data_IF_500244056122
#
_entry.id   IF_500244056122
#
_cell.length_a   1.000
_cell.length_b   1.000
_cell.length_c   1.000
_cell.angle_alpha   90.00
_cell.angle_beta   90.00
_cell.angle_gamma   90.00
#
_symmetry.space_group_name_H-M   'P 1'
#
loop_
_entity.id
_entity.type
_entity.pdbx_description
1 polymer ?
#
# COMPACT_ATOMS: atom_id res chain seq x y z
N UNK A 1 -30.58 -1.83 -12.63
CA UNK A 1 -29.74 -1.07 -12.15
C UNK A 1 -29.93 0.40 -12.70
N UNK A 2 -30.41 1.23 -12.31
CA UNK A 2 -30.46 2.44 -12.80
C UNK A 2 -29.58 3.51 -12.85
N UNK A 3 -28.72 4.22 -13.66
CA UNK A 3 -27.74 5.07 -13.47
C UNK A 3 -27.97 6.08 -13.10
N UNK A 4 -27.10 6.20 -11.08
CA UNK A 4 -27.36 7.02 -10.58
C UNK A 4 -26.30 8.68 -11.23
N UNK A 5 -26.72 9.61 -12.24
CA UNK A 5 -25.89 9.99 -12.03
C UNK A 5 -26.19 11.45 -11.45
N UNK A 6 -26.16 11.66 -10.64
CA UNK A 6 -26.80 13.03 -9.95
C UNK A 6 -26.56 12.57 -8.57
N UNK A 7 -26.89 13.71 -7.58
CA UNK A 7 -26.69 13.50 -5.99
C UNK A 7 -27.30 12.49 -5.39
N UNK A 8 -27.08 11.58 -4.87
CA UNK A 8 -27.89 10.30 -4.12
C UNK A 8 -28.39 11.18 -2.81
N UNK A 9 -29.78 12.01 -2.40
CA UNK A 9 -29.89 12.33 -1.61
C UNK A 9 -31.35 12.11 -1.21
N UNK A 10 -31.45 10.22 -0.82
CA UNK A 10 -32.34 10.04 -0.44
C UNK A 10 -32.64 9.02 1.18
N UNK A 11 -33.45 9.21 1.88
CA UNK A 11 -33.46 8.43 2.95
C UNK A 11 -33.68 6.68 2.63
N UNK A 12 -32.63 6.09 2.87
CA UNK A 12 -32.62 4.81 2.93
C UNK A 12 -32.44 3.90 3.64
N UNK A 13 -32.83 4.23 5.35
CA UNK A 13 -32.50 3.82 6.61
C UNK A 13 -33.89 2.66 6.62
N UNK A 14 -34.93 2.93 5.24
CA UNK A 14 -36.02 1.78 5.35
C UNK A 14 -35.98 0.76 4.52
N UNK A 15 -35.20 0.47 3.57
CA UNK A 15 -34.59 -0.29 3.05
C UNK A 15 -34.34 -1.92 3.18
N UNK A 16 -35.26 -2.64 2.85
CA UNK A 16 -35.31 -4.15 2.94
C UNK A 16 -34.14 -5.03 2.48
N UNK A 17 -32.59 -5.06 3.06
CA UNK A 17 -31.32 -5.93 2.31
C UNK A 17 -31.41 -6.73 2.87
N UNK A 18 -32.19 -7.57 3.37
CA UNK A 18 -32.11 -8.82 3.84
C UNK A 18 -32.10 -10.04 3.10
N UNK A 19 -32.30 -9.87 1.77
CA UNK A 19 -32.35 -10.29 0.79
C UNK A 19 -31.07 -10.47 -0.26
N UNK A 20 -30.12 -9.26 -0.53
CA UNK A 20 -29.09 -8.84 -0.59
C UNK A 20 -28.23 -9.72 -0.61
N UNK A 21 -27.36 -10.33 -2.05
CA UNK A 21 -26.37 -10.92 -1.88
C UNK A 21 -24.95 -10.43 -2.49
N UNK A 22 -25.30 -9.16 -3.79
CA UNK A 22 -24.10 -8.30 -3.93
C UNK A 22 -24.75 -6.81 -3.71
N UNK A 23 -23.54 -5.85 -3.59
CA UNK A 23 -23.78 -4.69 -3.57
C UNK A 23 -22.60 -3.95 -4.33
N UNK A 24 -21.99 -4.74 -5.48
CA UNK A 24 -20.83 -4.21 -6.01
C UNK A 24 -21.28 -2.90 -7.21
N UNK A 25 -20.92 -1.80 -6.94
CA UNK A 25 -20.62 -0.11 -7.82
C UNK A 25 -22.22 0.13 -6.84
N UNK A 26 -22.73 -0.44 -5.97
CA UNK A 26 -24.55 0.64 -5.70
C UNK A 26 -24.85 1.55 -5.61
N UNK A 27 -23.53 2.13 -5.49
CA UNK A 27 -23.26 3.92 -5.25
C UNK A 27 -22.22 4.29 -6.51
N UNK A 28 -21.48 3.44 -6.73
CA UNK A 28 -20.59 3.98 -7.82
C UNK A 28 -20.18 5.05 -8.70
N UNK A 29 -21.15 5.27 -8.93
CA UNK A 29 -21.57 6.90 -9.74
C UNK A 29 -22.96 7.70 -8.91
N UNK A 30 -22.79 8.10 -7.36
CA UNK A 30 -23.49 8.95 -6.79
C UNK A 30 -22.28 10.12 -6.29
N UNK A 31 -22.41 11.53 -6.89
CA UNK A 31 -22.13 12.41 -6.93
C UNK A 31 -22.13 12.93 -5.48
N UNK A 32 -22.91 12.66 -4.25
CA UNK A 32 -22.68 12.24 -3.07
C UNK A 32 -23.87 11.32 -2.60
N UNK A 33 -23.83 10.55 -1.41
CA UNK A 33 -24.66 9.44 -1.23
C UNK A 33 -25.25 9.48 0.52
N UNK A 34 -24.49 10.39 1.67
CA UNK A 34 -25.15 10.82 2.56
C UNK A 34 -26.05 9.89 3.14
N UNK A 35 -26.34 8.83 2.91
CA UNK A 35 -27.59 7.81 3.55
C UNK A 35 -27.06 7.04 4.96
N UNK A 36 -27.98 6.83 5.90
CA UNK A 36 -27.53 6.06 6.87
C UNK A 36 -28.09 4.67 6.62
N UNK A 37 -26.96 3.73 6.71
CA UNK A 37 -26.88 1.92 6.89
C UNK A 37 -26.80 1.55 7.76
N UNK A 38 -27.08 2.30 9.01
CA UNK A 38 -27.44 1.21 10.68
C UNK A 38 -28.73 0.11 10.72
N UNK A 39 -29.38 0.28 10.14
CA UNK A 39 -30.40 -0.64 9.98
C UNK A 39 -30.41 -1.50 8.70
N UNK A 40 -29.14 -1.52 8.30
CA UNK A 40 -29.49 -2.62 7.37
C UNK A 40 -28.34 -3.75 7.71
N UNK A 41 -29.34 -4.93 7.20
CA UNK A 41 -28.94 -6.21 7.24
C UNK A 41 -28.08 -6.89 6.30
N UNK A 42 -27.22 -6.56 6.32
CA UNK A 42 -25.88 -6.83 5.42
C UNK A 42 -25.28 -7.98 5.48
N UNK A 43 -25.63 -9.02 6.59
CA UNK A 43 -25.39 -10.66 6.63
C UNK A 43 -25.52 -11.38 5.68
N UNK A 44 -26.09 -11.05 4.49
CA UNK A 44 -25.89 -12.19 3.15
C UNK A 44 -25.19 -11.70 2.05
N UNK A 45 -24.35 -10.05 2.19
CA UNK A 45 -23.80 -9.55 1.16
C UNK A 45 -22.54 -10.17 1.18
N UNK A 46 -22.24 -10.76 0.08
CA UNK A 46 -20.46 -10.72 -0.04
C UNK A 46 -19.59 -10.49 -0.98
N UNK A 47 -20.20 -9.37 -1.39
CA UNK A 47 -19.50 -8.11 -2.32
C UNK A 47 -20.02 -7.20 -2.29
N UNK A 48 -18.77 -6.18 -1.86
CA UNK A 48 -19.51 -4.41 -1.71
C UNK A 48 -18.50 -3.85 -2.50
N UNK A 49 -17.55 -4.40 -3.36
CA UNK A 49 -16.58 -4.20 -4.19
C UNK A 49 -17.20 -2.83 -5.14
N UNK A 50 -16.14 -1.64 -5.03
CA UNK A 50 -16.83 -0.31 -5.77
C UNK A 50 -18.03 0.08 -5.31
N UNK A 51 -18.09 -0.38 -3.87
CA UNK A 51 -19.75 0.56 -3.86
C UNK A 51 -20.02 1.52 -3.49
N UNK A 52 -18.93 2.47 -3.25
CA UNK A 52 -19.04 4.08 -3.54
C UNK A 52 -17.65 4.55 -4.45
N UNK A 53 -17.30 5.05 -5.33
CA UNK A 53 -16.61 5.40 -5.88
C UNK A 53 -16.45 6.84 -7.20
N UNK A 54 -16.76 7.78 -6.38
CA UNK A 54 -15.90 9.65 -6.84
C UNK A 54 -16.78 10.46 -6.30
N UNK A 55 -15.65 11.46 -6.48
CA UNK A 55 -15.68 13.28 -6.73
C UNK A 55 -16.91 13.79 -6.61
N UNK A 56 -17.24 14.79 -5.72
CA UNK A 56 -16.07 15.83 -5.15
C UNK A 56 -17.12 16.50 -3.50
N UNK A 57 -16.17 16.94 -2.71
CA UNK A 57 -16.40 18.22 -1.52
C UNK A 57 -17.70 18.36 -1.52
N UNK A 58 -17.97 17.35 -0.03
CA UNK A 58 -19.31 17.92 0.42
C UNK A 58 -18.82 17.02 1.90
N UNK A 59 -19.86 17.49 3.11
CA UNK A 59 -19.31 16.69 4.51
C UNK A 59 -20.47 15.77 4.17
N UNK A 60 -19.55 14.72 4.77
CA UNK A 60 -20.53 13.26 5.50
C UNK A 60 -20.70 13.48 6.76
N UNK A 61 -22.03 13.11 7.11
CA UNK A 61 -21.62 13.03 8.89
C UNK A 61 -22.53 11.93 9.33
N UNK A 62 -22.12 11.24 10.39
CA UNK A 62 -22.28 9.77 10.78
C UNK A 62 -23.12 8.94 9.44
N UNK A 63 -22.25 8.45 9.15
CA UNK A 63 -22.72 6.89 8.94
C UNK A 63 -22.37 6.35 10.15
N UNK A 64 -23.39 5.40 10.89
CA UNK A 64 -23.17 3.91 11.07
C UNK A 64 -24.11 3.22 10.50
N UNK A 65 -23.45 1.58 10.98
CA UNK A 65 -23.32 0.94 9.87
C UNK A 65 -23.70 -0.81 10.64
N UNK A 66 -24.67 -1.50 10.04
CA UNK A 66 -24.89 -2.75 10.33
C UNK A 66 -23.75 -4.19 10.20
N UNK A 67 -24.05 -5.02 10.66
CA UNK A 67 -23.11 -6.24 10.93
C UNK A 67 -23.32 -7.20 9.90
N UNK A 68 -22.43 -7.90 9.29
CA UNK A 68 -22.17 -9.11 8.86
C UNK A 68 -22.19 -10.72 8.95
N UNK A 69 -22.59 -11.73 8.17
CA UNK A 69 -22.59 -12.78 8.40
C UNK A 69 -22.23 -13.95 7.30
N UNK A 70 -21.72 -13.01 6.11
CA UNK A 70 -20.85 -13.82 5.05
C UNK A 70 -19.63 -13.21 4.83
N UNK A 71 -18.79 -14.34 4.23
CA UNK A 71 -17.61 -13.56 3.95
C UNK A 71 -17.86 -12.66 2.65
N UNK A 72 -16.85 -11.62 2.89
CA UNK A 72 -17.17 -10.27 2.08
C UNK A 72 -15.54 -9.74 1.50
N UNK A 73 -15.67 -9.74 0.06
CA UNK A 73 -15.23 -8.74 -0.93
C UNK A 73 -15.55 -7.58 -0.53
N UNK A 74 -14.50 -6.32 -0.60
CA UNK A 74 -14.14 -5.30 -0.40
C UNK A 74 -13.57 -4.43 -1.08
N UNK A 75 -13.33 -4.92 -1.98
CA UNK A 75 -12.04 -4.04 -2.83
C UNK A 75 -12.66 -2.55 -3.23
N UNK A 76 -11.82 -1.76 -2.99
CA UNK A 76 -12.24 -0.15 -3.31
C UNK A 76 -13.30 0.03 -2.67
N UNK A 77 -14.11 -0.30 -1.94
CA UNK A 77 -15.03 -0.21 -1.44
C UNK A 77 -15.60 1.66 -1.28
N UNK A 78 -14.77 2.29 -0.39
CA UNK A 78 -14.29 3.42 -0.39
C UNK A 78 -13.57 4.58 -0.65
N UNK A 79 -12.97 3.97 -2.15
CA UNK A 79 -12.16 4.50 -2.83
C UNK A 79 -12.65 5.93 -2.74
N UNK A 80 -12.03 6.85 -3.18
CA UNK A 80 -11.38 8.41 -3.33
C UNK A 80 -12.92 9.22 -2.50
N UNK A 81 -13.46 8.29 -1.58
CA UNK A 81 -14.25 8.78 -0.85
C UNK A 81 -13.58 9.71 0.57
N UNK A 82 -13.06 11.23 -0.42
CA UNK A 82 -12.39 11.55 0.72
C UNK A 82 -12.79 12.28 2.09
N UNK A 83 -13.73 12.80 1.85
CA UNK A 83 -14.76 13.55 3.08
C UNK A 83 -15.05 11.85 4.08
N UNK A 84 -15.54 10.80 3.93
CA UNK A 84 -15.43 9.80 4.33
C UNK A 84 -15.26 9.87 5.65
N UNK A 85 -15.97 9.78 6.35
CA UNK A 85 -16.05 9.87 8.21
C UNK A 85 -16.80 9.05 9.33
N UNK A 86 -17.75 8.01 7.96
CA UNK A 86 -18.49 7.05 9.12
C UNK A 86 -18.29 5.84 10.02
N UNK A 87 -18.47 5.97 11.41
CA UNK A 87 -18.06 5.07 12.14
C UNK A 87 -18.42 3.90 11.87
N UNK A 88 -17.25 2.87 11.54
CA UNK A 88 -17.19 1.26 11.39
C UNK A 88 -17.04 0.41 12.34
N UNK A 89 -16.84 0.96 13.69
CA UNK A 89 -16.84 0.45 14.97
C UNK A 89 -17.83 -0.92 15.10
N UNK A 90 -18.61 -0.78 14.66
CA UNK A 90 -20.04 -1.85 14.37
C UNK A 90 -20.31 -2.71 13.20
N UNK A 91 -18.93 -2.14 12.08
CA UNK A 91 -19.04 -3.35 11.41
C UNK A 91 -18.11 -4.67 11.82
N UNK A 92 -19.00 -5.84 12.15
CA UNK A 92 -18.63 -7.08 12.28
C UNK A 92 -17.50 -7.61 11.45
N UNK A 93 -16.80 -7.22 11.22
CA UNK A 93 -15.39 -7.65 10.14
C UNK A 93 -15.24 -9.19 10.41
N UNK A 94 -15.85 -9.66 11.42
CA UNK A 94 -14.99 -11.08 11.04
C UNK A 94 -14.70 -12.16 9.91
N UNK A 95 -15.09 -11.60 8.98
CA UNK A 95 -15.82 -12.20 7.37
C UNK A 95 -14.96 -10.94 6.20
N UNK A 96 -14.36 -10.21 6.57
CA UNK A 96 -13.72 -9.37 5.55
C UNK A 96 -12.96 -10.52 4.96
N UNK A 97 -12.40 -10.83 3.89
CA UNK A 97 -11.85 -11.72 2.96
C UNK A 97 -10.72 -10.66 1.94
N UNK A 98 -11.26 -9.85 1.57
CA UNK A 98 -10.22 -8.13 0.90
C UNK A 98 -10.61 -7.10 1.33
N UNK A 99 -9.36 -6.52 1.61
CA UNK A 99 -9.49 -5.25 1.89
C UNK A 99 -8.17 -4.33 0.98
N UNK A 100 -8.29 -4.56 -0.12
CA UNK A 100 -7.48 -3.95 -0.68
C UNK A 100 -8.03 -2.94 -1.35
N UNK A 101 -7.30 -1.45 -1.17
CA UNK A 101 -7.80 0.09 -1.96
C UNK A 101 -8.72 0.30 -1.09
N UNK A 102 -9.44 -0.38 0.27
CA UNK A 102 -10.97 -0.51 0.60
C UNK A 102 -11.13 1.19 0.49
N UNK A 103 -10.10 2.19 1.83
CA UNK A 103 -10.03 3.18 1.77
C UNK A 103 -8.93 4.12 1.22
N UNK A 104 -8.47 3.89 -0.15
CA UNK A 104 -7.26 4.75 -0.98
C UNK A 104 -8.45 5.82 -1.18
N UNK A 105 -7.39 6.93 -1.16
CA UNK A 105 -7.50 8.53 -1.60
C UNK A 105 -8.64 8.70 -0.33
N UNK A 106 -9.09 8.18 0.75
CA UNK A 106 -10.46 8.16 1.94
C UNK A 106 -9.40 9.78 2.41
N UNK A 107 -9.09 10.55 2.06
CA UNK A 107 -8.13 11.56 2.98
C UNK A 107 -8.60 12.00 4.12
N UNK A 108 -9.96 12.29 4.50
CA UNK A 108 -10.56 12.80 5.79
C UNK A 108 -10.68 11.36 6.59
N UNK A 109 -10.77 9.80 6.20
CA UNK A 109 -10.90 8.65 6.91
C UNK A 109 -9.89 8.67 7.99
N UNK A 110 -10.48 8.60 9.22
CA UNK A 110 -9.76 8.44 10.39
C UNK A 110 -10.25 7.91 11.78
N UNK A 111 -10.73 6.74 11.59
CA UNK A 111 -11.89 5.92 11.96
C UNK A 111 -11.54 4.82 12.70
N UNK A 112 -12.17 4.10 14.15
CA UNK A 112 -11.57 3.31 14.76
C UNK A 112 -11.72 1.94 13.85
N UNK A 113 -10.78 1.19 13.54
CA UNK A 113 -10.55 -0.05 12.95
C UNK A 113 -10.07 -1.50 14.17
N UNK A 114 -9.95 -0.89 15.36
CA UNK A 114 -9.23 -1.98 16.18
C UNK A 114 -10.32 -3.05 16.45
N UNK A 115 -11.62 -3.11 16.02
CA UNK A 115 -12.49 -3.93 16.63
C UNK A 115 -12.16 -5.00 15.29
N UNK A 116 -11.68 -4.85 13.82
CA UNK A 116 -11.68 -5.30 12.78
C UNK A 116 -11.08 -6.94 13.08
N UNK A 117 -11.39 -7.79 12.31
CA UNK A 117 -10.84 -9.33 12.28
C UNK A 117 -10.43 -9.27 10.96
N UNK A 118 -9.38 -9.25 10.65
CA UNK A 118 -8.42 -9.55 9.33
C UNK A 118 -7.63 -10.88 9.39
N UNK A 119 -7.95 -11.55 10.19
CA UNK A 119 -6.92 -13.25 10.36
C UNK A 119 -7.66 -14.02 8.87
N UNK A 120 -8.43 -13.47 8.27
CA UNK A 120 -8.79 -14.25 7.09
C UNK A 120 -8.19 -13.56 5.94
N UNK A 121 -7.67 -11.85 5.43
CA UNK A 121 -7.12 -11.36 4.64
C UNK A 121 -5.97 -11.64 4.29
N UNK A 122 -6.05 -12.02 2.65
CA UNK A 122 -4.55 -11.90 2.43
C UNK A 122 -4.14 -10.90 1.61
N UNK A 123 -4.77 -9.64 1.36
CA UNK A 123 -4.70 -8.40 0.34
C UNK A 123 -4.91 -7.30 1.13
N UNK A 124 -3.91 -6.55 1.68
CA UNK A 124 -4.20 -5.05 2.43
C UNK A 124 -3.48 -4.13 2.07
N UNK A 125 -2.67 -4.52 0.19
CA UNK A 125 -2.58 -3.99 -0.53
C UNK A 125 -2.96 -2.45 -0.94
N UNK A 126 -2.44 -1.48 -0.93
CA UNK A 126 -3.16 0.06 -0.88
C UNK A 126 -4.55 0.42 -0.29
N UNK A 127 -4.72 -0.12 0.90
CA UNK A 127 -5.89 0.22 2.15
C UNK A 127 -6.30 1.43 1.99
N UNK A 128 -4.70 1.92 2.60
CA UNK A 128 -5.14 3.68 3.06
C UNK A 128 -3.94 4.62 2.54
N UNK A 129 -3.64 4.18 1.30
CA UNK A 129 -3.11 4.97 0.00
C UNK A 129 -3.50 6.27 -0.09
N UNK A 130 -2.97 7.28 0.72
CA UNK A 130 -3.58 8.48 -0.09
C UNK A 130 -4.69 8.74 1.28
N UNK A 131 -5.15 7.96 2.34
CA UNK A 131 -5.79 8.33 3.49
C UNK A 131 -5.04 9.41 4.40
N UNK A 132 -4.63 10.57 3.74
CA UNK A 132 -3.87 11.42 4.77
C UNK A 132 -4.32 11.83 6.13
N UNK A 133 -5.43 11.84 6.13
CA UNK A 133 -6.08 12.13 8.19
C UNK A 133 -5.82 10.80 8.69
N UNK A 134 -5.26 9.28 8.32
CA UNK A 134 -5.24 7.88 8.41
C UNK A 134 -4.51 7.69 10.20
N UNK A 135 -4.71 7.63 10.78
CA UNK A 135 -3.72 7.87 12.53
C UNK A 135 -4.69 7.09 13.48
N UNK A 136 -4.70 5.58 13.62
CA UNK A 136 -5.45 4.69 13.99
C UNK A 136 -4.91 3.32 14.52
N UNK A 137 -5.11 2.76 15.76
CA UNK A 137 -4.57 2.08 16.22
C UNK A 137 -4.92 0.68 15.49
N UNK A 138 -3.61 -0.30 14.78
CA UNK A 138 -3.86 -1.30 14.12
C UNK A 138 -2.86 -2.97 15.06
N UNK A 139 -2.73 -2.71 16.39
CA UNK A 139 -1.95 -3.65 16.98
C UNK A 139 -2.87 -5.06 17.41
N UNK A 140 -3.99 -4.88 16.96
CA UNK A 140 -4.87 -5.12 17.83
C UNK A 140 -5.08 -6.31 16.19
N UNK A 141 -4.73 -6.20 14.79
CA UNK A 141 -4.92 -6.62 14.17
C UNK A 141 -3.94 -8.57 13.47
N UNK A 142 -4.41 -9.85 12.95
CA UNK A 142 -3.52 -10.60 12.66
C UNK A 142 -3.52 -10.63 11.61
N UNK A 143 -2.30 -9.82 11.20
CA UNK A 143 -2.07 -10.08 9.77
C UNK A 143 -1.15 -11.46 9.09
N UNK A 144 -1.37 -12.62 10.08
CA UNK A 144 -0.54 -13.82 9.99
C UNK A 144 -0.75 -14.74 8.29
N UNK A 145 -2.33 -13.82 7.66
CA UNK A 145 -2.56 -14.80 6.33
C UNK A 145 -2.00 -13.43 5.06
N UNK A 146 -1.60 -12.78 5.37
CA UNK A 146 -1.82 -11.40 4.57
C UNK A 146 -0.32 -12.19 3.84
N UNK A 147 -0.21 -11.89 2.74
CA UNK A 147 0.85 -11.80 1.53
C UNK A 147 1.34 -10.58 0.70
N UNK A 148 0.29 -9.60 0.20
CA UNK A 148 0.67 -8.32 -0.22
C UNK A 148 0.38 -7.33 0.77
N UNK A 149 1.72 -6.22 1.14
CA UNK A 149 1.35 -4.80 2.05
C UNK A 149 1.62 -3.83 0.68
N UNK A 150 1.80 -3.76 -0.35
CA UNK A 150 2.46 -3.00 -1.07
C UNK A 150 1.79 -1.64 -1.37
N UNK A 151 2.55 -0.06 -1.00
CA UNK A 151 1.66 0.94 -1.15
C UNK A 151 0.40 0.85 -0.18
N UNK A 152 0.45 0.50 1.07
CA UNK A 152 -0.52 0.17 1.99
C UNK A 152 -1.23 1.20 3.20
N UNK A 153 0.06 2.42 3.32
CA UNK A 153 0.05 3.85 3.71
C UNK A 153 0.55 4.56 2.63
N UNK A 154 1.08 4.38 1.44
CA UNK A 154 1.61 5.38 0.48
C UNK A 154 1.10 7.32 0.36
N UNK A 155 1.82 7.71 1.19
CA UNK A 155 1.21 8.82 1.12
C UNK A 155 0.07 9.15 2.14
N UNK A 156 0.18 8.26 3.31
CA UNK A 156 -0.95 8.51 4.62
C UNK A 156 0.15 9.87 5.23
N UNK A 157 -0.06 10.65 5.29
CA UNK A 157 0.60 11.56 5.91
C UNK A 157 1.43 11.72 7.92
N UNK A 158 -0.19 11.19 8.04
CA UNK A 158 -0.72 11.63 9.41
C UNK A 158 -0.21 10.34 10.14
N UNK A 159 -0.14 9.08 9.24
CA UNK A 159 -0.17 7.63 10.30
C UNK A 159 1.40 7.57 11.22
N UNK A 160 1.42 7.18 11.98
CA UNK A 160 2.70 7.26 12.84
C UNK A 160 1.73 5.90 14.26
N UNK A 161 1.42 4.73 13.84
CA UNK A 161 1.03 4.07 14.89
C UNK A 161 1.55 2.80 14.94
N UNK A 162 1.95 2.01 15.96
CA UNK A 162 3.36 0.99 16.19
C UNK A 162 2.42 -0.33 15.63
N UNK A 163 2.99 -0.91 15.03
CA UNK A 163 2.74 -2.20 14.36
C UNK A 163 3.38 -3.05 14.90
N UNK A 164 4.09 -3.62 15.99
CA UNK A 164 4.97 -4.41 16.53
C UNK A 164 4.24 -5.52 16.71
N UNK A 165 3.05 -5.63 16.87
CA UNK A 165 2.41 -7.27 16.34
C UNK A 165 2.14 -7.97 15.41
N UNK A 166 2.51 -6.90 14.12
CA UNK A 166 2.27 -8.11 12.84
C UNK A 166 3.17 -8.92 12.46
N UNK A 167 2.59 -10.42 11.99
CA UNK A 167 3.39 -11.37 11.88
C UNK A 167 3.18 -11.17 10.08
N UNK A 168 4.42 -10.60 9.62
CA UNK A 168 4.53 -10.63 8.60
C UNK A 168 4.99 -11.66 7.51
N UNK A 169 5.60 -12.92 7.93
CA UNK A 169 6.28 -14.08 7.50
C UNK A 169 5.73 -14.66 5.98
N UNK A 170 4.31 -14.27 5.91
CA UNK A 170 4.05 -14.83 4.39
C UNK A 170 4.11 -13.82 3.45
N UNK A 171 4.88 -12.54 3.44
CA UNK A 171 4.69 -11.17 2.99
C UNK A 171 6.19 -11.13 1.94
N UNK A 172 5.27 -11.00 0.45
CA UNK A 172 7.04 -11.40 -0.52
C UNK A 172 6.90 -9.95 -1.09
N UNK A 173 5.75 -8.57 -0.72
CA UNK A 173 5.98 -7.47 -1.61
C UNK A 173 5.45 -5.97 -0.30
N UNK A 174 6.66 -5.55 0.05
CA UNK A 174 6.08 -4.12 0.73
C UNK A 174 6.81 -3.07 0.37
N UNK A 175 6.60 -3.10 -1.08
CA UNK A 175 7.40 -2.04 -2.37
C UNK A 175 6.47 -0.54 -1.73
N UNK A 176 7.16 0.40 -1.29
CA UNK A 176 6.42 1.55 -1.14
C UNK A 176 5.25 1.62 0.46
N UNK A 177 5.29 0.22 0.88
CA UNK A 177 4.41 0.40 2.07
C UNK A 177 4.53 2.00 2.71
N UNK A 178 5.23 2.80 3.03
CA UNK A 178 5.41 3.96 3.97
C UNK A 178 5.58 5.15 3.14
N UNK A 179 6.13 4.98 1.51
CA UNK A 179 6.21 5.98 0.77
C UNK A 179 5.51 7.97 1.06
N UNK A 180 6.13 8.39 1.42
CA UNK A 180 5.44 9.70 1.71
C UNK A 180 4.76 9.66 3.03
N UNK A 181 4.50 9.01 3.64
CA UNK A 181 4.29 8.46 4.78
C UNK A 181 5.21 9.30 6.06
N UNK A 182 5.16 10.91 6.00
CA UNK A 182 6.04 12.06 6.21
C UNK A 182 6.28 12.04 7.95
N UNK A 183 5.06 11.66 9.01
CA UNK A 183 5.00 11.31 9.96
C UNK A 183 5.07 9.69 10.90
N UNK A 184 5.29 8.70 9.74
CA UNK A 184 5.66 7.27 10.17
C UNK A 184 7.10 7.45 11.20
N UNK A 185 6.75 6.69 12.47
CA UNK A 185 8.03 6.39 12.85
C UNK A 185 7.36 5.53 13.99
N UNK A 186 6.19 4.63 13.81
CA UNK A 186 5.99 3.48 14.77
C UNK A 186 6.47 2.27 14.90
N UNK A 187 6.77 1.83 15.72
CA UNK A 187 7.50 0.81 16.29
C UNK A 187 7.02 -0.78 15.04
N UNK A 188 8.15 -1.22 14.32
CA UNK A 188 8.27 -2.03 13.13
C UNK A 188 9.42 -3.13 13.73
N UNK A 189 10.25 -2.92 14.53
CA UNK A 189 11.24 -3.71 14.82
C UNK A 189 11.56 -5.25 15.11
N UNK A 190 10.07 -5.77 15.14
CA UNK A 190 10.14 -7.44 15.61
C UNK A 190 9.59 -7.86 14.16
N UNK A 191 9.75 -7.27 13.14
CA UNK A 191 8.89 -7.73 11.85
C UNK A 191 9.90 -8.80 11.14
N UNK A 192 9.26 -10.28 10.91
CA UNK A 192 10.39 -10.98 9.76
C UNK A 192 9.71 -10.54 8.84
N UNK A 193 10.34 -10.43 8.27
CA UNK A 193 10.92 -9.79 6.37
C UNK A 193 11.95 -10.83 5.73
N UNK A 194 12.13 -12.12 6.09
CA UNK A 194 12.65 -13.10 5.41
C UNK A 194 12.28 -13.51 4.29
N UNK A 195 10.88 -13.54 3.95
CA UNK A 195 10.11 -13.62 3.08
C UNK A 195 10.21 -12.42 1.82
N UNK A 196 10.41 -11.53 2.36
CA UNK A 196 10.16 -10.01 1.94
C UNK A 196 11.06 -10.36 0.34
N UNK A 197 10.77 -10.11 -0.92
CA UNK A 197 11.63 -9.82 -1.98
C UNK A 197 11.81 -8.22 -2.52
N UNK A 198 10.44 -7.79 -2.54
CA UNK A 198 10.52 -6.23 -2.58
C UNK A 198 10.53 -5.31 -2.03
N UNK A 199 11.24 -4.79 -1.25
CA UNK A 199 11.50 -3.66 -0.49
C UNK A 199 12.05 -2.35 -1.28
N UNK A 200 11.04 -1.96 -2.41
CA UNK A 200 11.92 -0.50 -2.89
C UNK A 200 10.86 0.34 -2.33
N UNK A 201 11.32 1.54 -1.93
CA UNK A 201 10.88 2.75 -1.96
C UNK A 201 9.77 2.94 -0.02
N UNK A 202 10.31 1.74 0.50
CA UNK A 202 9.52 1.45 1.80
C UNK A 202 8.80 2.90 2.58
N UNK A 203 10.50 3.50 2.82
CA UNK A 203 10.42 4.91 3.61
C UNK A 203 10.54 6.08 2.60
N UNK A 204 10.83 5.92 1.38
CA UNK A 204 10.88 7.30 0.61
C UNK A 204 9.96 7.90 1.18
N UNK A 205 10.89 8.99 1.60
CA UNK A 205 9.72 10.38 1.92
C UNK A 205 9.19 10.40 3.05
N UNK A 206 9.36 9.15 3.98
CA UNK A 206 8.91 9.19 5.27
C UNK A 206 9.53 9.40 5.87
N UNK A 207 9.92 10.93 6.47
CA UNK A 207 10.86 11.83 7.13
C UNK A 207 11.14 11.66 8.32
N UNK A 208 10.11 11.55 9.15
CA UNK A 208 10.36 11.00 10.60
C UNK A 208 10.55 10.39 10.92
N UNK A 209 10.92 9.22 10.01
CA UNK A 209 11.08 7.27 10.55
C UNK A 209 12.92 7.56 11.30
N UNK A 210 12.86 6.59 12.14
CA UNK A 210 14.19 6.38 13.07
C UNK A 210 14.12 5.51 13.16
N UNK A 211 13.21 4.32 13.27
CA UNK A 211 13.23 2.73 13.70
C UNK A 211 14.00 1.68 13.76
N UNK A 212 14.63 1.06 15.09
CA UNK A 212 16.03 -0.40 14.72
C UNK A 212 15.70 -1.03 13.77
N UNK A 213 16.29 -1.22 12.84
CA UNK A 213 15.67 -2.51 12.10
C UNK A 213 16.86 -3.41 11.85
N UNK A 214 17.88 -3.65 12.82
CA UNK A 214 19.16 -4.46 13.14
C UNK A 214 18.85 -6.11 13.55
N UNK A 215 17.21 -6.04 13.34
CA UNK A 215 16.47 -7.50 13.39
C UNK A 215 16.10 -7.92 12.26
N UNK A 216 16.18 -7.10 10.97
CA UNK A 216 15.89 -7.39 9.99
C UNK A 216 16.51 -8.49 8.85
N UNK A 217 15.88 -9.45 8.79
CA UNK A 217 16.29 -10.24 7.77
C UNK A 217 15.82 -10.16 6.42
N UNK A 218 17.09 -9.27 5.51
CA UNK A 218 17.17 -8.60 4.31
C UNK A 218 17.56 -9.72 3.26
N UNK A 219 18.11 -11.53 3.64
CA UNK A 219 19.02 -12.09 2.96
C UNK A 219 18.02 -12.47 1.51
N UNK A 220 16.89 -12.14 1.48
CA UNK A 220 16.23 -12.22 0.46
C UNK A 220 15.42 -11.20 -0.36
N UNK A 221 15.70 -9.96 0.02
CA UNK A 221 15.70 -8.86 -0.37
C UNK A 221 16.13 -8.59 -1.97
N UNK A 222 15.54 -8.92 -2.85
CA UNK A 222 16.36 -8.05 -4.59
C UNK A 222 16.12 -6.92 -5.08
N UNK A 223 15.00 -6.34 -4.78
CA UNK A 223 14.63 -4.71 -4.72
C UNK A 223 15.16 -3.65 -3.60
N UNK A 224 15.61 -2.75 -4.10
CA UNK A 224 15.41 -1.88 -2.38
C UNK A 224 15.84 -0.57 -3.03
N UNK A 225 15.30 -0.46 -4.25
CA UNK A 225 15.69 1.12 -4.44
C UNK A 225 15.01 2.16 -3.67
N UNK A 226 15.78 3.27 -3.88
CA UNK A 226 14.92 4.62 -2.99
C UNK A 226 14.56 4.30 -1.69
N UNK A 227 14.51 3.12 -1.09
CA UNK A 227 13.78 2.36 0.47
C UNK A 227 14.25 3.82 1.36
N UNK A 228 15.46 4.25 1.70
CA UNK A 228 15.49 5.30 2.55
C UNK A 228 15.40 7.25 1.73
N UNK A 229 15.12 7.25 0.66
CA UNK A 229 15.37 8.55 0.11
C UNK A 229 14.31 9.59 0.26
N UNK A 230 15.18 10.77 1.27
CA UNK A 230 14.00 11.47 2.47
C UNK A 230 13.85 10.87 3.22
N UNK A 231 13.96 9.78 4.10
CA UNK A 231 13.94 9.32 5.45
C UNK A 231 14.91 9.88 6.32
N UNK A 232 14.79 11.47 6.40
CA UNK A 232 15.48 12.42 6.76
C UNK A 232 15.87 12.60 8.39
N UNK A 233 15.35 11.71 8.82
CA UNK A 233 15.76 11.16 10.53
C UNK A 233 16.12 9.90 10.75
N UNK A 234 16.51 9.09 9.89
CA UNK A 234 17.05 7.90 9.41
C UNK A 234 18.43 7.55 9.79
N UNK A 235 19.16 7.24 10.73
CA UNK A 235 20.00 6.90 11.39
C UNK A 235 20.55 5.24 10.61
N UNK A 236 21.35 5.46 9.81
CA UNK A 236 21.56 4.62 8.84
C UNK A 236 22.63 3.29 9.77
N UNK A 237 23.33 3.83 10.86
CA UNK A 237 23.73 2.97 12.18
C UNK A 237 23.25 1.89 12.36
N UNK A 238 22.05 1.61 12.07
CA UNK A 238 20.48 0.87 12.53
C UNK A 238 20.46 -0.54 11.30
N UNK A 239 21.64 -0.23 10.15
CA UNK A 239 21.78 -1.52 9.09
C UNK A 239 22.86 -2.44 9.36
N UNK A 240 23.24 -2.30 10.98
CA UNK A 240 24.82 -2.78 10.88
C UNK A 240 24.76 -4.37 10.47
N UNK A 241 23.79 -4.84 11.12
CA UNK A 241 24.17 -6.61 10.44
C UNK A 241 23.55 -6.51 9.37
N UNK A 242 22.89 -6.04 8.29
CA UNK A 242 22.35 -6.36 7.04
C UNK A 242 24.32 -6.43 6.59
N UNK A 243 23.75 -7.08 5.04
CA UNK A 243 24.82 -7.60 4.60
C UNK A 243 25.46 -6.15 3.87
N UNK A 244 26.78 -6.04 3.74
CA UNK A 244 27.36 -4.48 2.73
C UNK A 244 26.58 -4.74 1.81
N UNK A 245 26.60 -5.37 0.62
CA UNK A 245 25.99 -5.65 -0.88
C UNK A 245 24.55 -5.10 -0.59
N UNK A 246 24.23 -5.37 0.84
CA UNK A 246 22.83 -4.66 0.58
C UNK A 246 22.78 -3.22 0.98
N UNK A 247 23.76 -2.75 1.66
CA UNK A 247 24.30 -1.30 2.30
C UNK A 247 24.44 -0.78 0.65
N UNK A 248 25.12 -0.92 0.00
CA UNK A 248 25.58 -0.41 -1.54
C UNK A 248 24.40 -0.76 -2.41
N UNK A 249 23.08 -1.62 -2.22
CA UNK A 249 21.94 -1.37 -2.89
C UNK A 249 21.22 -0.24 -2.43
N UNK A 250 21.30 -0.11 -1.01
CA UNK A 250 20.00 1.19 -0.42
C UNK A 250 21.32 2.23 -0.67
N UNK A 251 22.68 2.64 -0.52
CA UNK A 251 23.42 3.80 -0.81
C UNK A 251 23.13 4.08 -2.20
N UNK A 252 23.07 3.17 -3.25
CA UNK A 252 22.64 3.41 -4.74
C UNK A 252 21.31 3.85 -4.89
N UNK A 253 20.27 3.60 -4.35
CA UNK A 253 19.27 3.56 -4.84
C UNK A 253 18.39 5.19 -3.64
N UNK A 254 19.52 5.45 -2.83
CA UNK A 254 19.36 6.78 -2.26
C UNK A 254 19.93 8.00 -2.84
N UNK A 255 21.07 7.24 -3.79
CA UNK A 255 21.77 8.28 -4.80
C UNK A 255 23.43 8.67 -3.50
N UNK A 256 23.17 7.55 -2.80
CA UNK A 256 24.80 8.53 -1.91
C UNK A 256 26.12 8.13 -2.99
N UNK A 257 25.57 7.11 -3.36
CA UNK A 257 26.88 6.95 -4.52
C UNK A 257 26.36 6.31 -5.93
N UNK A 258 27.63 6.70 -7.08
CA UNK A 258 26.88 6.45 -8.04
C UNK A 258 27.05 4.83 -8.40
N UNK A 259 26.14 4.62 -9.30
CA UNK A 259 26.21 3.18 -10.05
C UNK A 259 28.01 2.62 -10.34
N UNK A 260 28.57 1.80 -10.47
CA UNK A 260 29.84 1.45 -10.50
C UNK A 260 30.29 0.98 -12.23
N UNK A 261 30.93 1.87 -12.68
CA UNK A 261 31.36 2.31 -13.90
C UNK A 261 31.80 0.37 -14.39
N UNK A 262 31.03 0.69 -15.77
CA UNK A 262 31.17 -0.95 -16.83
C UNK A 262 32.62 -0.96 -16.94
N UNK A 263 33.72 -1.02 -15.96
CA UNK A 263 35.30 -1.03 -16.23
C UNK A 263 36.20 -1.79 -14.84
N UNK A 264 34.89 -1.99 -14.21
CA UNK A 264 35.76 -2.64 -12.73
C UNK A 264 36.05 -4.23 -12.71
N UNK A 265 37.01 -4.58 -12.41
CA UNK A 265 37.30 -6.15 -12.97
C UNK A 265 36.56 -7.27 -12.19
N UNK A 266 35.32 -7.95 -13.19
CA UNK A 266 34.91 -8.98 -12.84
C UNK A 266 35.09 -9.91 -11.73
N UNK A 267 34.76 -9.41 -10.55
CA UNK A 267 34.79 -10.90 -9.72
C UNK A 267 33.19 -10.38 -8.80
N UNK A 268 32.32 -11.73 -9.15
CA UNK A 268 31.37 -11.21 -9.08
C UNK A 268 30.28 -10.61 -9.71
N UNK A 269 30.01 -10.70 -10.74
CA UNK A 269 29.29 -9.91 -11.91
C UNK A 269 27.52 -10.46 -11.76
N UNK A 270 27.06 -11.51 -11.18
CA UNK A 270 25.63 -12.07 -11.36
C UNK A 270 24.63 -11.39 -10.04
N UNK A 271 25.26 -10.13 -9.25
CA UNK A 271 24.85 -9.39 -7.90
C UNK A 271 24.03 -8.22 -8.44
N UNK A 272 24.20 -8.03 -9.64
CA UNK A 272 24.10 -6.07 -9.89
C UNK A 272 23.10 -6.15 -11.15
N UNK A 273 22.14 -6.34 -10.92
CA UNK A 273 21.13 -6.17 -11.90
C UNK A 273 20.18 -5.18 -10.56
N UNK A 274 19.48 -4.09 -11.54
CA UNK A 274 18.61 -3.17 -10.41
C UNK A 274 19.63 -2.15 -9.90
N UNK A 275 20.15 -1.52 -10.11
CA UNK A 275 20.30 -0.07 -9.34
C UNK A 275 19.70 0.73 -10.45
N UNK A 276 18.92 0.56 -11.31
CA UNK A 276 18.04 1.62 -12.23
C UNK A 276 17.11 1.18 -12.53
N UNK A 277 16.32 0.38 -12.26
CA UNK A 277 14.88 -0.07 -12.18
C UNK A 277 14.37 0.33 -13.27
N UNK A 278 14.24 -0.75 -14.62
CA UNK A 278 13.35 -1.44 -15.38
C UNK A 278 13.83 -2.32 -16.41
N UNK A 279 12.67 -3.21 -16.73
CA UNK A 279 12.93 -4.31 -18.22
C UNK A 279 13.57 -3.66 -19.21
N UNK A 280 14.28 -4.31 -19.97
CA UNK A 280 14.22 -4.84 -21.14
C UNK A 280 15.00 -5.64 -21.69
N UNK A 281 14.09 -6.67 -22.48
CA UNK A 281 14.46 -7.59 -22.92
C UNK A 281 14.81 -9.23 -22.26
N UNK A 282 13.69 -9.76 -21.83
CA UNK A 282 13.18 -11.19 -21.88
C UNK A 282 13.17 -11.80 -23.88
N UNK A 283 13.87 -11.47 -24.57
CA UNK A 283 13.62 -12.33 -25.53
C UNK A 283 15.24 -12.01 -26.22
N UNK A 284 16.01 -13.20 -25.99
CA UNK A 284 15.30 -14.50 -26.95
C UNK A 284 16.46 -15.37 -26.30
N UNK A 285 16.48 -16.68 -26.08
CA UNK A 285 16.92 -17.90 -26.31
C UNK A 285 18.14 -18.07 -27.29
N UNK A 286 18.72 -17.89 -27.86
CA UNK A 286 19.54 -19.32 -29.09
C UNK A 286 21.54 -18.13 -28.44
N UNK A 287 22.68 -19.27 -28.81
CA UNK A 287 23.54 -18.65 -28.60
C UNK A 287 24.45 -18.64 -30.00
N UNK A 288 25.51 -17.45 -30.74
CA UNK A 288 26.34 -17.73 -31.35
C UNK A 288 26.80 -16.33 -32.05
N UNK A 289 28.31 -15.98 -31.61
CA UNK A 289 29.53 -15.40 -32.25
C UNK A 289 29.13 -13.98 -32.41
N UNK A 290 30.26 -13.71 -31.90
CA UNK A 290 31.28 -12.19 -31.87
C UNK A 290 31.28 -11.01 -32.84
N UNK A 291 31.81 -9.61 -32.88
CA UNK A 291 32.33 -8.71 -33.53
C UNK A 291 31.91 -7.67 -33.83
N UNK A 292 32.26 -6.48 -33.41
CA UNK A 292 32.78 -5.32 -33.41
C UNK A 292 31.82 -3.94 -34.48
N UNK A 293 32.06 -2.96 -34.11
CA UNK A 293 32.75 -1.93 -33.20
C UNK A 293 32.29 -0.51 -33.44
N UNK A 294 32.35 0.52 -32.66
CA UNK A 294 32.28 1.81 -32.99
C UNK A 294 31.06 2.67 -33.31
N UNK A 295 30.89 4.10 -33.14
CA UNK A 295 31.35 5.26 -32.24
C UNK A 295 30.52 5.97 -31.63
N UNK A 296 31.52 6.76 -30.52
CA UNK A 296 31.06 8.30 -29.81
C UNK A 296 30.09 9.30 -30.63
N UNK A 297 28.83 9.80 -30.12
CA UNK A 297 29.78 11.56 -29.85
C UNK A 297 28.94 12.36 -28.96
N UNK A 298 29.78 12.96 -28.39
CA UNK A 298 29.25 14.16 -27.24
C UNK A 298 28.44 15.64 -28.15
N UNK A 299 27.20 15.43 -27.52
CA UNK A 299 26.69 16.99 -27.54
C UNK A 299 26.48 17.87 -28.87
N UNK A 300 25.02 18.37 -28.59
CA UNK A 300 25.21 19.90 -29.02
C UNK A 300 24.16 20.43 -30.26
N UNK A 301 22.92 21.20 -30.01
CA UNK A 301 21.63 21.65 -30.24
C UNK A 301 21.26 21.09 -30.87
N UNK A 302 19.68 21.30 -30.86
CA UNK A 302 19.08 22.40 -30.86
C UNK A 302 17.40 22.15 -30.77
N UNK A 303 16.78 22.75 -29.72
CA UNK A 303 15.24 23.06 -30.10
C UNK A 303 14.60 23.50 -31.58
N UNK A 304 13.97 23.00 -32.30
CA UNK A 304 12.73 23.83 -32.75
C UNK A 304 11.12 22.63 -33.34
N UNK A 305 10.12 22.47 -33.58
CA UNK A 305 9.23 22.45 -33.81
C UNK A 305 9.22 20.79 -34.79
#
# INVERSE_FOLDING_TARGET
MSHLTEAFIGDISSWNVTSVTTMEGMFLHASSFNGDLSSWDVSKVTDMSFFIQRRTSIQWRLIIMGCFRSDVDGEYMFQHASAFSGDLSLWDALKVIDTSRMFQYASSFNQNLSSWDVSKVTELNGMFQCASSFNQDLISWDASSVTDIHEMFYNAWSFNEDLVSWNLSAVTDMSKLFQGASSFNGDISSWNVSSVTNMMGIFQGASSFNQDLSSWDVSKGTSAESMFEGAAAFDSSAMYNWSDAWKEVVDCGNGNIAPPSTSAPASNHDDWIECLGYDEIFQTLTPVFFVFVVCAAHGLFSCNT
#
